data_IF_892157341210
#
_entry.id   IF_892157341210
#
_cell.length_a   1.000
_cell.length_b   1.000
_cell.length_c   1.000
_cell.angle_alpha   90.00
_cell.angle_beta   90.00
_cell.angle_gamma   90.00
#
_symmetry.space_group_name_H-M   'P 1'
#
loop_
_entity.id
_entity.type
_entity.pdbx_description
1 polymer ?
#
# COMPACT_ATOMS: atom_id res chain seq x y z
N UNK A 1 66.29 -14.61 2.15
CA UNK A 1 65.24 -14.34 3.51
C UNK A 1 64.21 -12.98 2.78
N UNK A 2 64.48 -12.09 2.62
CA UNK A 2 63.44 -11.00 1.98
C UNK A 2 63.13 -11.12 0.86
N UNK A 3 63.03 -11.93 -0.56
CA UNK A 3 62.53 -12.40 -1.35
C UNK A 3 61.45 -13.05 -0.88
N UNK A 4 61.61 -13.97 -0.12
CA UNK A 4 60.21 -15.10 0.57
C UNK A 4 59.15 -14.24 0.97
N UNK A 5 59.54 -13.86 2.07
CA UNK A 5 58.82 -12.53 2.97
C UNK A 5 57.91 -11.80 2.05
N UNK A 6 58.12 -11.07 0.90
CA UNK A 6 57.51 -10.22 -0.21
C UNK A 6 56.65 -11.16 -0.67
N UNK A 7 56.82 -12.65 -1.24
CA UNK A 7 55.89 -13.20 -1.68
C UNK A 7 54.76 -13.48 -0.84
N UNK A 8 54.87 -14.28 0.31
CA UNK A 8 54.30 -14.63 1.32
C UNK A 8 53.06 -13.18 1.88
N UNK A 9 53.31 -11.88 1.88
CA UNK A 9 52.51 -10.88 1.56
C UNK A 9 51.93 -10.54 0.71
N UNK A 10 52.30 -11.02 -0.41
CA UNK A 10 51.62 -10.80 -1.83
C UNK A 10 50.23 -11.95 -1.85
N UNK A 11 50.72 -13.14 -1.45
CA UNK A 11 49.80 -14.17 -1.22
C UNK A 11 48.79 -13.54 -0.11
N UNK A 12 49.03 -13.43 0.82
CA UNK A 12 47.71 -12.86 1.72
C UNK A 12 47.33 -11.10 1.77
N UNK A 13 47.57 -10.32 0.93
CA UNK A 13 46.81 -9.43 0.62
C UNK A 13 46.13 -10.09 -0.62
N UNK A 14 46.75 -10.92 -1.32
CA UNK A 14 45.57 -11.40 -2.70
C UNK A 14 44.39 -12.49 -2.06
N UNK A 15 44.34 -13.22 -0.50
CA UNK A 15 43.23 -13.72 -0.32
C UNK A 15 42.15 -12.28 0.35
N UNK A 16 42.52 -11.73 1.08
CA UNK A 16 42.31 -10.86 1.93
C UNK A 16 41.13 -10.18 0.72
N UNK A 17 41.72 -9.68 -0.53
CA UNK A 17 41.16 -8.87 -1.78
C UNK A 17 39.85 -10.30 -2.10
N UNK A 18 40.24 -11.21 -2.60
CA UNK A 18 39.15 -12.38 -2.64
C UNK A 18 38.22 -12.53 -1.28
N UNK A 19 38.47 -12.44 -0.66
CA UNK A 19 37.77 -12.55 0.92
C UNK A 19 36.33 -11.39 0.84
N UNK A 20 37.15 -9.94 0.79
CA UNK A 20 36.46 -9.07 0.62
C UNK A 20 35.47 -8.85 -0.74
N UNK A 21 35.42 -9.67 -1.63
CA UNK A 21 34.75 -9.91 -2.80
C UNK A 21 33.59 -10.52 -2.72
N UNK A 22 33.95 -11.39 -2.12
CA UNK A 22 32.76 -12.62 -1.90
C UNK A 22 32.04 -11.65 -1.04
N UNK A 23 32.15 -11.30 0.26
CA UNK A 23 31.57 -10.60 1.47
C UNK A 23 30.47 -9.61 0.43
N UNK A 24 31.22 -8.84 -0.34
CA UNK A 24 30.53 -7.93 -0.93
C UNK A 24 29.78 -8.72 -2.09
N UNK A 25 30.11 -9.44 -2.92
CA UNK A 25 28.72 -9.96 -3.31
C UNK A 25 27.89 -10.65 -2.36
N UNK A 26 28.04 -11.32 -1.41
CA UNK A 26 26.86 -11.52 -0.49
C UNK A 26 25.86 -10.98 0.12
N UNK A 27 26.93 -9.06 0.30
CA UNK A 27 26.53 -7.99 1.10
C UNK A 27 24.77 -7.57 -0.07
N UNK A 28 25.64 -7.89 -1.42
CA UNK A 28 24.68 -7.33 -2.66
C UNK A 28 23.43 -8.00 -3.23
N UNK A 29 23.94 -9.19 -2.83
CA UNK A 29 23.04 -10.26 -3.10
C UNK A 29 22.07 -10.25 -1.57
N UNK A 30 22.36 -9.78 -0.49
CA UNK A 30 21.29 -9.89 0.77
C UNK A 30 20.29 -8.33 0.61
N UNK A 31 21.30 -7.09 0.06
CA UNK A 31 20.54 -6.07 -0.27
C UNK A 31 19.39 -6.27 -1.11
N UNK A 32 19.90 -6.73 -2.36
CA UNK A 32 19.26 -6.80 -3.07
C UNK A 32 17.80 -7.57 -2.84
N UNK A 33 18.01 -8.44 -2.09
CA UNK A 33 16.72 -9.70 -1.41
C UNK A 33 15.69 -8.56 -0.72
N UNK A 34 16.34 -7.67 0.31
CA UNK A 34 16.03 -7.05 1.18
C UNK A 34 14.98 -6.02 0.64
N UNK A 35 15.75 -5.65 -0.49
CA UNK A 35 14.67 -4.69 -1.59
C UNK A 35 13.64 -5.04 -2.04
N UNK A 36 13.87 -6.30 -2.53
CA UNK A 36 12.52 -6.91 -3.50
C UNK A 36 11.37 -7.01 -1.86
N UNK A 37 11.92 -7.80 -1.13
CA UNK A 37 11.36 -7.90 0.36
C UNK A 37 10.33 -6.93 1.00
N UNK A 38 11.23 -5.81 1.23
CA UNK A 38 10.41 -4.15 1.53
C UNK A 38 9.87 -4.04 0.67
N UNK A 39 9.82 -4.15 -0.61
CA UNK A 39 8.88 -3.24 -2.07
C UNK A 39 7.74 -4.21 -1.81
N UNK A 40 8.05 -5.63 -1.88
CA UNK A 40 6.65 -6.05 -1.58
C UNK A 40 5.58 -6.34 -0.89
N UNK A 41 6.45 -6.38 0.58
CA UNK A 41 5.65 -5.94 2.04
C UNK A 41 5.10 -4.25 1.69
N UNK A 42 5.90 -3.37 1.14
CA UNK A 42 5.40 -2.38 1.28
C UNK A 42 3.85 -1.74 0.02
N UNK A 43 4.57 -2.52 -1.05
CA UNK A 43 3.05 -3.01 -2.62
C UNK A 43 1.97 -3.75 -1.33
N UNK A 44 2.13 -5.11 -0.77
CA UNK A 44 1.10 -5.55 -0.30
C UNK A 44 -0.15 -4.42 0.59
N UNK A 45 0.95 -3.75 1.40
CA UNK A 45 0.49 -2.83 2.34
C UNK A 45 -0.18 -1.74 1.74
N UNK A 46 0.14 -1.62 1.01
CA UNK A 46 -0.34 -0.12 0.01
C UNK A 46 -1.93 -0.52 -0.58
N UNK A 47 -1.86 -1.80 -1.09
CA UNK A 47 -3.03 -2.40 -1.78
C UNK A 47 -4.20 -2.62 -0.34
N UNK A 48 -3.61 -3.40 0.28
CA UNK A 48 -4.25 -3.76 1.82
C UNK A 48 -5.49 -1.99 2.01
N UNK A 49 -4.30 -1.17 2.08
CA UNK A 49 -4.98 -0.13 2.10
C UNK A 49 -6.37 1.22 2.00
N UNK A 50 -5.57 0.62 0.08
CA UNK A 50 -6.25 0.82 -0.65
C UNK A 50 -7.67 0.37 -0.76
N UNK A 51 -7.82 -0.94 -0.59
CA UNK A 51 -8.97 -2.02 -0.86
C UNK A 51 -10.06 -1.47 0.24
N UNK A 52 -9.23 -0.99 1.70
CA UNK A 52 -10.20 -0.75 2.93
C UNK A 52 -10.62 0.57 2.60
N UNK A 53 -9.82 1.53 2.05
CA UNK A 53 -10.23 3.17 1.53
C UNK A 53 -11.60 2.75 0.67
N UNK A 54 -11.39 1.99 -0.10
CA UNK A 54 -12.47 1.64 -1.57
C UNK A 54 -13.83 1.08 -1.01
N UNK A 55 -13.89 0.19 0.22
CA UNK A 55 -14.87 -0.44 0.82
C UNK A 55 -15.75 0.41 1.68
N UNK A 56 -14.87 1.61 2.59
CA UNK A 56 -15.78 2.50 3.09
C UNK A 56 -16.20 3.41 2.37
N UNK A 57 -15.54 3.84 1.50
CA UNK A 57 -16.00 4.88 0.42
C UNK A 57 -17.44 3.89 -0.16
N UNK A 58 -17.44 2.97 -0.45
CA UNK A 58 -18.49 2.05 -0.74
C UNK A 58 -19.77 2.41 0.08
N UNK A 59 -19.38 2.22 1.54
CA UNK A 59 -20.20 1.83 2.27
C UNK A 59 -21.03 3.65 2.57
N UNK A 60 -19.97 4.60 2.31
CA UNK A 60 -20.56 6.15 2.55
C UNK A 60 -21.75 6.37 1.66
N UNK A 61 -21.27 6.07 0.49
CA UNK A 61 -22.08 5.99 -0.81
C UNK A 61 -23.49 5.02 -1.13
N UNK A 62 -23.17 3.86 -0.39
CA UNK A 62 -24.42 3.18 -0.44
C UNK A 62 -25.38 4.24 0.88
N UNK A 63 -25.03 4.37 2.01
CA UNK A 63 -25.83 5.42 3.08
C UNK A 63 -25.95 7.08 2.59
N UNK A 64 -25.46 7.34 1.58
CA UNK A 64 -25.69 8.54 0.87
C UNK A 64 -27.46 8.50 0.13
N UNK A 65 -26.94 7.14 -0.50
CA UNK A 65 -28.37 6.76 -1.68
C UNK A 65 -29.39 6.69 -0.85
N UNK A 66 -29.41 5.54 0.40
CA UNK A 66 -30.52 6.12 1.02
C UNK A 66 -30.52 6.84 1.63
N UNK A 67 -30.17 7.82 2.34
CA UNK A 67 -30.51 9.09 2.58
C UNK A 67 -31.39 9.90 1.70
N UNK A 68 -30.39 10.00 0.65
CA UNK A 68 -31.40 10.05 -1.15
C UNK A 68 -32.75 10.25 -1.24
N UNK A 69 -32.82 8.72 -1.21
CA UNK A 69 -34.32 8.07 -1.00
C UNK A 69 -34.78 8.41 -0.13
N UNK A 70 -35.21 8.29 1.16
CA UNK A 70 -35.61 8.93 1.92
C UNK A 70 -35.87 10.25 2.30
N UNK A 71 -34.98 10.75 1.92
CA UNK A 71 -35.51 12.78 1.97
C UNK A 71 -36.33 12.44 0.67
N UNK A 72 -36.16 12.53 -0.45
CA UNK A 72 -37.26 11.93 -1.54
C UNK A 72 -38.33 11.61 -1.04
N UNK A 73 -38.68 10.58 -0.65
CA UNK A 73 -40.28 9.71 -0.07
C UNK A 73 -41.30 10.82 0.94
N UNK A 74 -40.00 11.37 1.96
CA UNK A 74 -40.27 12.43 2.88
C UNK A 74 -40.64 13.87 1.69
N UNK A 75 -40.34 14.02 0.77
CA UNK A 75 -40.68 14.97 0.06
C UNK A 75 -42.21 14.99 -0.72
N UNK A 76 -42.27 13.67 -1.01
CA UNK A 76 -43.56 13.44 -1.67
C UNK A 76 -44.49 13.54 -0.90
N UNK A 77 -44.08 12.46 0.27
CA UNK A 77 -45.46 12.86 0.96
C UNK A 77 -46.08 14.24 1.53
N UNK A 78 -45.22 15.05 1.63
CA UNK A 78 -45.24 16.44 2.06
C UNK A 78 -46.34 17.26 0.73
N UNK A 79 -45.99 17.13 0.03
CA UNK A 79 -46.64 17.11 -1.71
C UNK A 79 -47.81 16.71 -1.96
N UNK A 80 -48.09 15.47 -1.44
CA UNK A 80 -48.99 14.83 -1.19
C UNK A 80 -50.14 15.23 -0.29
N UNK A 81 -49.98 15.72 0.70
CA UNK A 81 -51.04 15.92 1.38
C UNK A 81 -51.41 17.08 1.87
N UNK A 82 -50.51 18.34 1.02
CA UNK A 82 -50.26 19.49 -0.01
C UNK A 82 -51.69 19.43 -0.45
N UNK A 83 -51.38 18.73 -1.65
CA UNK A 83 -52.44 18.19 -2.46
C UNK A 83 -54.14 17.67 -2.28
N UNK A 84 -53.96 17.00 -1.01
CA UNK A 84 -55.08 16.71 -0.75
C UNK A 84 -56.04 17.57 0.37
N UNK A 85 -54.89 18.33 1.21
CA UNK A 85 -55.53 19.45 1.85
C UNK A 85 -56.53 20.63 0.79
N UNK A 86 -55.53 20.72 -0.14
CA UNK A 86 -56.59 21.51 -1.09
C UNK A 86 -57.62 21.13 -2.16
N UNK A 87 -57.64 19.89 -1.91
CA UNK A 87 -58.77 19.65 -2.63
C UNK A 87 -59.90 19.61 -1.49
N UNK A 88 -59.69 18.88 -0.18
CA UNK A 88 -60.82 19.14 0.56
C UNK A 88 -61.41 20.98 1.14
N UNK A 89 -60.79 22.10 0.51
CA UNK A 89 -61.08 23.05 0.53
C UNK A 89 -62.28 24.14 -1.01
N UNK A 90 -61.81 22.75 -1.85
CA UNK A 90 -62.61 23.50 -3.37
C UNK A 90 -64.34 22.72 -3.08
#
# INVERSE_FOLDING_TARGET
>A
MRKIALVAAISAAALSLAACSESTEQNAEDAVEGAMADTESNTEAAIDSAEAGVDEAAMEVDQAAENVDDAAAAAEGELQNETTTEAAVD
#
